data_IF_264622550683
#
_entry.id   IF_264622550683
#
_cell.length_a   1.000
_cell.length_b   1.000
_cell.length_c   1.000
_cell.angle_alpha   90.00
_cell.angle_beta   90.00
_cell.angle_gamma   90.00
#
_symmetry.space_group_name_H-M   'P 1'
#
loop_
_entity.id
_entity.type
_entity.pdbx_description
1 polymer ?
#
# COMPACT_ATOMS: atom_id res chain seq x y z
N UNK A 1 79.08 50.63 -12.53
CA UNK A 1 77.69 50.74 -12.86
C UNK A 1 77.57 49.40 -14.48
N UNK A 2 76.61 48.49 -14.55
CA UNK A 2 75.28 48.63 -13.70
C UNK A 2 75.08 47.20 -12.76
N UNK A 3 74.43 46.87 -11.65
CA UNK A 3 73.67 46.05 -11.08
C UNK A 3 72.44 45.79 -11.92
N UNK A 4 72.19 44.05 -12.61
CA UNK A 4 71.00 43.95 -13.37
C UNK A 4 70.35 42.94 -11.86
N UNK A 5 69.18 44.46 -11.30
CA UNK A 5 68.67 43.40 -10.24
C UNK A 5 67.63 42.85 -10.69
N UNK A 6 67.69 41.32 -10.67
CA UNK A 6 66.49 40.85 -11.59
C UNK A 6 65.65 40.50 -9.82
N UNK A 7 64.59 41.68 -10.56
CA UNK A 7 63.27 41.53 -9.41
C UNK A 7 62.41 39.95 -9.56
N UNK A 8 62.68 39.40 -8.35
CA UNK A 8 61.56 38.70 -8.18
C UNK A 8 59.95 39.16 -7.58
N UNK A 9 59.15 38.65 -8.71
CA UNK A 9 58.07 38.69 -8.66
C UNK A 9 56.97 37.76 -7.09
N UNK A 10 56.57 38.51 -6.28
CA UNK A 10 56.40 36.99 -5.17
C UNK A 10 55.22 36.72 -5.54
N UNK A 11 54.92 35.12 -5.74
CA UNK A 11 53.77 34.35 -5.85
C UNK A 11 52.95 34.07 -5.13
N UNK A 12 51.62 34.93 -5.08
CA UNK A 12 51.01 34.60 -4.59
C UNK A 12 49.82 33.22 -4.82
N UNK A 13 50.80 32.11 -3.40
CA UNK A 13 49.73 30.79 -3.39
C UNK A 13 48.64 31.06 -2.87
N UNK A 14 47.76 31.29 -3.90
CA UNK A 14 46.02 31.61 -2.95
C UNK A 14 46.01 29.97 -3.31
N UNK A 15 45.73 29.51 -2.07
CA UNK A 15 45.83 28.03 -1.80
C UNK A 15 44.60 27.29 -2.05
N UNK A 16 44.40 26.84 -3.20
CA UNK A 16 42.74 26.59 -3.73
C UNK A 16 42.52 25.14 -2.66
N UNK A 17 42.65 24.74 -1.51
CA UNK A 17 42.71 23.72 -0.95
C UNK A 17 41.08 24.27 -0.01
N UNK A 18 41.06 25.35 0.30
CA UNK A 18 39.57 25.85 1.33
C UNK A 18 38.39 25.95 0.29
N UNK A 19 38.65 26.28 -0.84
CA UNK A 19 37.54 26.76 -1.72
C UNK A 19 36.97 25.62 -2.05
N UNK A 20 37.77 24.05 -2.52
CA UNK A 20 37.63 23.07 -3.53
C UNK A 20 36.98 22.26 -1.82
N UNK A 21 37.24 22.68 -0.60
CA UNK A 21 37.03 21.62 0.21
C UNK A 21 35.41 22.19 0.71
N UNK A 22 35.05 23.44 0.77
CA UNK A 22 34.22 23.76 0.99
C UNK A 22 32.98 23.35 0.08
N UNK A 23 33.19 23.45 -2.04
CA UNK A 23 32.33 22.65 -2.43
C UNK A 23 32.01 21.39 -2.19
N UNK A 24 33.09 20.75 -1.94
CA UNK A 24 32.91 19.09 -1.59
C UNK A 24 32.53 19.14 -0.43
N UNK A 25 32.19 19.70 0.17
CA UNK A 25 31.75 19.43 1.90
C UNK A 25 29.93 20.27 1.34
N UNK A 26 29.53 20.98 0.19
CA UNK A 26 28.22 21.60 0.38
C UNK A 26 27.80 20.85 -1.02
N UNK A 27 28.83 19.79 -1.85
CA UNK A 27 27.83 18.75 -2.57
C UNK A 27 28.03 17.69 -1.47
N UNK A 28 28.32 17.25 -0.52
CA UNK A 28 27.98 16.16 0.21
C UNK A 28 26.59 16.63 1.41
N UNK A 29 26.77 17.70 1.66
CA UNK A 29 25.63 18.16 2.52
C UNK A 29 24.08 18.65 1.50
N UNK A 30 24.12 18.36 -0.01
CA UNK A 30 23.06 19.10 -0.89
C UNK A 30 22.74 17.04 -1.32
N UNK A 31 23.52 16.60 -1.34
CA UNK A 31 23.28 15.00 -1.76
C UNK A 31 22.87 14.32 -0.56
N UNK A 32 22.96 14.80 0.74
CA UNK A 32 22.19 13.89 2.46
C UNK A 32 20.93 14.74 2.36
N UNK A 33 21.04 16.30 1.84
CA UNK A 33 19.67 16.58 2.30
C UNK A 33 19.04 15.82 1.09
N UNK A 34 19.08 15.20 0.08
CA UNK A 34 18.55 14.51 -0.77
C UNK A 34 18.06 12.87 -0.56
N UNK A 35 19.03 12.83 -0.17
CA UNK A 35 19.05 11.25 1.18
C UNK A 35 17.78 11.61 1.78
N UNK A 36 18.10 12.02 2.62
CA UNK A 36 17.27 12.48 3.91
C UNK A 36 15.68 12.92 3.83
N UNK A 37 15.45 13.50 2.39
CA UNK A 37 14.03 13.71 1.72
C UNK A 37 13.66 12.72 1.38
N UNK A 38 14.02 11.75 0.48
CA UNK A 38 13.73 10.32 -0.09
C UNK A 38 13.47 9.19 1.18
N UNK A 39 14.73 9.41 2.23
CA UNK A 39 14.33 8.32 3.49
C UNK A 39 13.32 8.43 4.13
N UNK A 40 12.92 10.19 4.42
CA UNK A 40 11.88 11.06 4.81
C UNK A 40 10.30 10.62 4.01
N UNK A 41 10.37 10.58 2.95
CA UNK A 41 9.58 10.22 2.11
C UNK A 41 8.87 8.48 2.10
N UNK A 42 10.01 7.95 1.93
CA UNK A 42 9.37 5.89 2.32
C UNK A 42 9.03 6.01 3.80
N UNK A 43 9.37 6.45 5.06
CA UNK A 43 9.14 6.38 6.31
C UNK A 43 7.45 7.03 6.63
N UNK A 44 6.99 8.02 5.94
CA UNK A 44 5.65 8.93 6.01
C UNK A 44 5.00 7.73 5.05
N UNK A 45 5.15 7.56 3.95
CA UNK A 45 4.38 6.55 3.46
C UNK A 45 3.94 5.02 3.60
N UNK A 46 4.82 4.70 4.71
CA UNK A 46 4.83 3.18 5.23
C UNK A 46 5.95 2.26 4.96
N UNK A 47 6.26 3.07 3.80
CA UNK A 47 7.31 1.83 3.07
C UNK A 47 8.40 0.72 3.80
N UNK A 48 8.82 1.46 4.70
CA UNK A 48 10.14 1.30 5.42
C UNK A 48 9.86 0.51 6.90
N UNK A 49 8.21 0.51 6.71
CA UNK A 49 7.77 -0.21 7.79
C UNK A 49 6.80 -1.22 7.72
N UNK A 50 6.69 -1.51 6.58
CA UNK A 50 6.02 -2.71 5.79
C UNK A 50 7.53 -3.25 5.18
N UNK A 51 8.83 -2.91 4.86
CA UNK A 51 9.94 -3.69 4.43
C UNK A 51 9.98 -4.26 5.91
N UNK A 52 10.60 -3.91 7.12
CA UNK A 52 10.73 -3.83 8.35
C UNK A 52 9.73 -5.39 8.79
N UNK A 53 8.59 -5.29 8.65
CA UNK A 53 7.78 -6.43 8.98
C UNK A 53 8.26 -7.61 8.19
N UNK A 54 7.77 -7.64 6.55
CA UNK A 54 8.34 -8.41 5.69
C UNK A 54 9.74 -9.19 6.57
N UNK A 55 10.59 -8.33 6.40
CA UNK A 55 12.17 -9.23 6.93
C UNK A 55 12.27 -9.22 8.01
N UNK A 56 11.44 -9.23 9.11
CA UNK A 56 11.43 -9.81 9.97
C UNK A 56 10.52 -11.05 10.27
N UNK A 57 9.35 -11.03 9.32
CA UNK A 57 8.69 -12.39 9.60
C UNK A 57 9.80 -13.58 8.18
N UNK A 58 10.48 -12.97 7.37
CA UNK A 58 11.39 -13.85 7.09
C UNK A 58 12.33 -14.34 7.90
N UNK A 59 13.13 -13.43 9.09
CA UNK A 59 13.75 -13.67 10.00
C UNK A 59 13.21 -14.71 10.76
N UNK A 60 12.29 -14.47 11.14
CA UNK A 60 11.53 -15.70 12.51
C UNK A 60 10.66 -16.53 12.10
N UNK A 61 11.10 -16.94 9.98
CA UNK A 61 10.63 -18.01 9.95
C UNK A 61 11.27 -19.52 10.12
N UNK A 62 11.27 -20.72 10.77
CA UNK A 62 11.19 -21.61 11.67
C UNK A 62 11.99 -22.69 10.36
N UNK A 63 11.54 -22.51 9.05
CA UNK A 63 11.88 -23.14 8.00
C UNK A 63 11.90 -21.93 7.01
N UNK A 64 13.18 -21.77 6.51
CA UNK A 64 13.87 -20.30 5.87
C UNK A 64 13.54 -21.34 4.45
N UNK A 65 12.70 -20.26 3.49
CA UNK A 65 12.36 -20.75 2.33
C UNK A 65 13.39 -20.93 0.99
N UNK A 66 13.33 -21.84 0.20
CA UNK A 66 14.23 -22.10 -0.67
C UNK A 66 14.27 -20.89 -1.29
N UNK A 67 13.68 -19.91 -1.30
CA UNK A 67 13.58 -18.49 -2.31
C UNK A 67 13.25 -17.26 -1.53
N UNK A 68 14.54 -16.24 -0.84
CA UNK A 68 13.91 -15.52 -0.03
C UNK A 68 13.13 -14.39 -0.58
N UNK A 69 13.62 -14.55 -2.22
CA UNK A 69 13.29 -13.35 -2.83
C UNK A 69 11.98 -13.47 -3.41
N UNK A 70 11.23 -14.93 -3.22
CA UNK A 70 9.38 -15.27 -3.96
C UNK A 70 8.73 -14.91 -2.00
N UNK A 71 9.53 -15.56 -0.91
CA UNK A 71 8.98 -14.77 0.28
C UNK A 71 8.78 -13.63 0.17
N UNK A 72 9.76 -12.65 -0.40
CA UNK A 72 9.49 -10.99 0.09
C UNK A 72 8.00 -10.60 -1.12
N UNK A 73 8.48 -11.15 -2.12
CA UNK A 73 7.46 -10.59 -3.05
C UNK A 73 5.51 -10.82 -2.89
N UNK A 74 5.39 -12.47 -2.27
CA UNK A 74 4.41 -12.56 -2.05
C UNK A 74 3.88 -11.78 -0.48
N UNK A 75 5.02 -12.09 0.26
CA UNK A 75 4.40 -10.98 1.49
C UNK A 75 4.08 -9.51 1.13
N UNK A 76 5.05 -9.00 0.61
CA UNK A 76 4.79 -7.79 0.00
C UNK A 76 3.63 -7.06 -0.93
N UNK A 77 2.77 -8.16 -1.59
CA UNK A 77 1.62 -8.59 -2.39
C UNK A 77 0.43 -8.63 -1.18
N UNK A 78 0.71 -9.10 -0.33
CA UNK A 78 -0.43 -9.39 0.88
C UNK A 78 -0.53 -8.11 1.86
N UNK A 79 0.92 -7.84 2.13
CA UNK A 79 0.96 -6.59 2.67
C UNK A 79 0.23 -5.22 2.43
N UNK A 80 0.18 -5.15 1.33
CA UNK A 80 -0.65 -3.76 0.67
C UNK A 80 -1.76 -3.53 1.19
N UNK A 81 -2.60 -2.86 2.12
CA UNK A 81 -3.43 -2.49 2.17
C UNK A 81 -4.61 -2.72 1.06
N UNK A 82 -5.68 -3.84 1.25
CA UNK A 82 -6.81 -4.10 0.11
C UNK A 82 -7.29 -2.76 -0.26
N UNK A 83 -7.26 -2.62 -1.34
CA UNK A 83 -7.89 -0.77 -2.60
C UNK A 83 -8.91 -0.61 -1.54
N UNK A 84 -9.41 0.44 -1.06
CA UNK A 84 -10.52 0.37 -0.18
C UNK A 84 -11.77 0.43 -1.13
N UNK A 85 -11.89 0.80 -2.46
CA UNK A 85 -12.60 0.00 -3.56
C UNK A 85 -12.84 -1.02 -3.23
N UNK A 86 -11.69 -2.41 -3.42
CA UNK A 86 -12.29 -3.92 -2.86
C UNK A 86 -12.99 -4.34 -2.06
N UNK A 87 -12.53 -2.98 -1.03
CA UNK A 87 -13.42 -3.70 0.45
C UNK A 87 -15.10 -3.24 0.04
N UNK A 88 -15.16 -1.96 -0.43
CA UNK A 88 -16.23 -1.48 -0.78
C UNK A 88 -17.24 -2.04 -1.61
N UNK A 89 -16.74 -2.67 -2.76
CA UNK A 89 -16.87 -3.96 -4.12
C UNK A 89 -17.20 -4.94 -3.14
N UNK A 90 -16.73 -5.35 -1.86
CA UNK A 90 -17.14 -6.86 -1.22
C UNK A 90 -18.12 -6.35 -0.41
N UNK A 91 -18.34 -5.42 0.14
CA UNK A 91 -19.56 -4.82 1.00
C UNK A 91 -21.18 -4.89 0.24
N UNK A 92 -20.92 -4.19 -1.08
CA UNK A 92 -22.02 -4.05 -2.07
C UNK A 92 -22.14 -5.34 -2.78
N UNK A 93 -21.40 -6.65 -2.87
CA UNK A 93 -21.75 -7.98 -3.44
C UNK A 93 -22.47 -8.57 -2.41
N UNK A 94 -22.16 -8.56 -0.69
CA UNK A 94 -22.88 -8.83 0.00
C UNK A 94 -23.99 -8.80 0.25
N UNK A 95 -24.32 -7.43 0.25
CA UNK A 95 -25.73 -6.49 0.92
C UNK A 95 -26.43 -7.25 -0.87
N UNK A 96 -25.79 -7.42 -1.87
CA UNK A 96 -26.96 -7.58 -3.15
C UNK A 96 -26.89 -9.72 -2.83
N UNK A 97 -26.27 -10.21 -2.35
CA UNK A 97 -26.70 -11.24 -1.94
C UNK A 97 -27.53 -11.54 -1.22
N UNK A 98 -27.54 -11.28 0.13
CA UNK A 98 -28.69 -10.91 1.18
C UNK A 98 -29.81 -10.56 0.32
N UNK A 99 -30.04 -9.57 0.04
CA UNK A 99 -31.18 -8.85 -0.26
C UNK A 99 -31.76 -9.91 -1.54
N UNK A 100 -30.71 -10.89 -2.67
CA UNK A 100 -31.07 -11.58 -3.57
C UNK A 100 -31.93 -12.72 -3.25
N UNK A 101 -31.22 -13.38 -1.67
CA UNK A 101 -31.53 -14.88 -1.59
C UNK A 101 -33.02 -14.39 -0.88
N UNK A 102 -32.65 -13.60 0.45
CA UNK A 102 -34.57 -12.79 0.54
C UNK A 102 -35.54 -12.36 -0.44
N UNK A 103 -35.14 -12.16 -1.44
CA UNK A 103 -36.36 -11.86 -2.48
C UNK A 103 -36.16 -13.85 -3.38
N UNK A 104 -36.00 -13.84 -3.52
CA UNK A 104 -35.91 -15.87 -3.50
C UNK A 104 -36.79 -16.53 -2.51
N UNK A 105 -36.61 -16.49 -1.47
CA UNK A 105 -37.25 -16.92 -0.66
C UNK A 105 -38.66 -16.30 -0.22
N UNK A 106 -38.76 -15.23 -0.48
CA UNK A 106 -40.30 -14.84 -0.35
C UNK A 106 -40.71 -15.15 -1.53
N UNK A 107 -40.33 -15.16 -3.17
CA UNK A 107 -40.82 -15.90 -4.15
C UNK A 107 -41.52 -16.93 -3.65
N UNK A 108 -40.54 -17.95 -3.25
CA UNK A 108 -40.60 -19.63 -2.96
C UNK A 108 -41.94 -19.62 -2.40
N UNK A 109 -42.43 -18.94 -1.24
CA UNK A 109 -43.15 -18.72 -0.14
C UNK A 109 -44.76 -17.98 -0.57
N UNK A 110 -44.46 -16.98 -1.45
CA UNK A 110 -45.50 -16.47 -2.09
C UNK A 110 -46.51 -17.85 -3.61
N UNK A 111 -45.15 -18.25 -3.80
CA UNK A 111 -45.72 -19.61 -5.08
C UNK A 111 -45.96 -20.69 -4.36
N UNK A 112 -45.96 -20.74 -3.10
CA UNK A 112 -46.05 -22.10 -2.16
C UNK A 112 -47.62 -21.82 -1.81
N UNK A 113 -47.80 -20.73 -1.12
CA UNK A 113 -49.27 -19.90 -0.93
C UNK A 113 -50.36 -19.72 -1.41
N UNK A 114 -49.96 -19.35 -3.15
CA UNK A 114 -50.78 -19.24 -4.14
C UNK A 114 -51.16 -20.92 -4.71
N UNK A 115 -50.25 -21.76 -4.61
CA UNK A 115 -50.23 -23.72 -5.47
C UNK A 115 -51.15 -23.72 -3.86
N UNK A 116 -51.25 -23.85 -2.58
CA UNK A 116 -52.34 -24.01 -1.24
C UNK A 116 -53.97 -23.57 -1.74
N UNK A 117 -53.57 -21.96 -2.08
CA UNK A 117 -55.21 -21.29 -2.05
C UNK A 117 -55.83 -21.68 -2.90
N UNK A 118 -55.29 -22.54 -4.63
CA UNK A 118 -56.01 -22.89 -5.42
C UNK A 118 -56.81 -24.71 -5.09
N UNK A 119 -56.29 -25.19 -3.77
CA UNK A 119 -56.55 -26.72 -3.25
C UNK A 119 -57.56 -26.09 -2.13
N UNK A 120 -57.90 -24.91 -1.59
CA UNK A 120 -59.48 -24.59 -0.83
C UNK A 120 -60.51 -24.76 -1.22
N UNK A 121 -61.40 -26.13 -0.98
CA UNK A 121 -62.47 -26.63 -0.82
C UNK A 121 -63.86 -25.41 -0.91
N UNK A 122 -64.15 -24.88 -1.60
CA UNK A 122 -65.45 -24.24 -1.69
C UNK A 122 -66.32 -24.32 -0.02
N UNK A 123 -66.25 -23.21 0.67
CA UNK A 123 -67.19 -22.96 1.71
C UNK A 123 -68.58 -23.38 1.69
N UNK A 124 -69.07 -24.73 1.96
CA UNK A 124 -70.24 -25.03 2.08
C UNK A 124 -71.15 -23.95 2.57
N UNK A 125 -71.80 -23.18 2.12
CA UNK A 125 -72.82 -22.32 2.75
C UNK A 125 -73.92 -22.91 3.48
N UNK A 126 -73.34 -22.72 4.91
CA UNK A 126 -74.58 -23.21 5.83
C UNK A 126 -75.68 -22.30 5.99
N UNK A 127 -76.63 -22.67 5.04
CA UNK A 127 -77.79 -21.86 5.04
C UNK A 127 -78.77 -22.24 6.26
N UNK A 128 -78.43 -21.73 7.41
CA UNK A 128 -79.17 -21.91 8.63
C UNK A 128 -80.89 -20.82 8.38
N UNK A 129 -81.39 -22.30 8.07
CA UNK A 129 -83.11 -21.30 8.35
C UNK A 129 -83.37 -20.46 9.69
#
# INVERSE_FOLDING_TARGET
MALHKTAEEPATVSSPCYATAAITVAHYKSANLKGEQFQGYLEKSGVLDTLTKVLVALYEEPEKPNSALDFLKHHLGAATPENPEIELLRLELAEMKETYEAIVEENKKMKTKEKLAQYEPPQEEKRAE
#
